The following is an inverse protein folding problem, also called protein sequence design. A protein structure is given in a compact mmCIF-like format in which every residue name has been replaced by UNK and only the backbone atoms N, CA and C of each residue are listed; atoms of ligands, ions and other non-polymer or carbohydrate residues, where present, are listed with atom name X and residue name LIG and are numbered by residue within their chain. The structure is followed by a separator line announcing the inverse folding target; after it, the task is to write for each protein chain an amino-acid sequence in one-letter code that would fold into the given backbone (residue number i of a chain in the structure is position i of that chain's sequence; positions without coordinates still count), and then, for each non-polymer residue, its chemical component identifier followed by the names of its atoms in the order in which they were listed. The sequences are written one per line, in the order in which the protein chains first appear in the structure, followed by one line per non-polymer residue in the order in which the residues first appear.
data_IF_178570840611
#
_entry.id   IF_178570840611
#
_cell.length_a   1.000
_cell.length_b   1.000
_cell.length_c   1.000
_cell.angle_alpha   90.00
_cell.angle_beta   90.00
_cell.angle_gamma   90.00
#
_symmetry.space_group_name_H-M   'P 1'
#
loop_
_entity.id
_entity.type
_entity.pdbx_description
1 polymer ?
#
# COMPACT_ATOMS: atom_id res chain seq x y z
N UNK A 1 -9.78 13.78 5.74
CA UNK A 1 -10.03 14.60 6.96
C UNK A 1 -10.04 14.21 8.39
N UNK A 2 -10.45 14.56 8.75
CA UNK A 2 -10.27 14.27 10.57
C UNK A 2 -11.87 13.18 10.93
N UNK A 3 -12.74 13.63 10.05
CA UNK A 3 -13.66 12.69 10.04
C UNK A 3 -13.33 11.41 10.12
N UNK A 4 -12.87 10.99 8.92
CA UNK A 4 -12.25 9.87 8.40
C UNK A 4 -11.78 8.76 9.47
N UNK A 5 -10.96 9.52 10.28
CA UNK A 5 -10.02 9.09 11.14
C UNK A 5 -10.65 8.31 12.60
N UNK A 6 -12.23 8.44 12.68
CA UNK A 6 -12.91 8.18 13.75
C UNK A 6 -13.13 6.46 13.71
N UNK A 7 -13.43 5.87 15.18
CA UNK A 7 -13.62 4.19 15.28
C UNK A 7 -14.96 4.43 14.30
N UNK A 8 -15.83 5.52 14.31
CA UNK A 8 -17.45 5.10 13.69
C UNK A 8 -17.19 5.56 12.49
N UNK A 9 -16.00 6.17 11.52
CA UNK A 9 -15.74 6.55 10.04
C UNK A 9 -15.65 4.47 9.87
N UNK A 10 -14.60 3.95 10.62
CA UNK A 10 -14.17 2.81 10.85
C UNK A 10 -15.03 1.54 10.28
N UNK A 11 -15.97 1.86 11.23
CA UNK A 11 -17.05 0.86 11.68
C UNK A 11 -18.15 0.39 10.33
N UNK A 12 -18.60 2.01 10.09
CA UNK A 12 -19.60 1.85 8.88
C UNK A 12 -18.77 2.21 7.60
N UNK A 13 -17.31 1.99 7.74
CA UNK A 13 -16.76 1.33 6.41
C UNK A 13 -16.50 -0.01 6.47
N UNK A 14 -16.60 -0.87 7.57
CA UNK A 14 -16.29 -2.18 7.75
C UNK A 14 -18.45 -2.89 7.58
N UNK A 15 -19.10 -1.97 7.64
CA UNK A 15 -20.60 -2.54 7.45
C UNK A 15 -20.64 -2.26 6.04
N UNK A 16 -20.64 -1.41 5.39
CA UNK A 16 -20.98 -1.06 3.67
C UNK A 16 -20.07 -2.01 2.59
N UNK A 17 -18.44 -2.17 3.77
CA UNK A 17 -17.91 -3.01 2.57
C UNK A 17 -18.41 -4.39 2.27
N UNK A 18 -19.06 -5.03 3.67
CA UNK A 18 -18.99 -6.11 3.55
C UNK A 18 -19.95 -7.26 2.76
N UNK A 19 -21.08 -6.22 2.27
CA UNK A 19 -22.37 -6.92 1.16
C UNK A 19 -21.91 -6.81 0.17
N UNK A 20 -20.67 -5.82 -0.60
CA UNK A 20 -19.92 -5.57 -1.90
C UNK A 20 -18.66 -7.02 -1.38
N UNK A 21 -18.29 -7.45 -0.53
CA UNK A 21 -17.13 -8.91 -0.83
C UNK A 21 -17.79 -9.71 -0.79
N UNK A 22 -18.93 -10.10 0.24
CA UNK A 22 -20.04 -11.10 0.11
C UNK A 22 -20.79 -11.03 -1.60
N UNK A 23 -20.54 -10.06 -2.35
CA UNK A 23 -21.20 -10.30 -3.65
C UNK A 23 -20.01 -10.47 -4.46
N UNK A 24 -18.62 -10.28 -4.09
CA UNK A 24 -17.36 -11.07 -4.64
C UNK A 24 -17.11 -11.82 -4.90
N UNK A 25 -17.57 -13.05 -3.66
CA UNK A 25 -16.95 -14.44 -3.33
C UNK A 25 -18.08 -14.89 -4.16
N UNK A 26 -19.37 -14.44 -4.44
CA UNK A 26 -20.49 -15.42 -5.64
C UNK A 26 -19.83 -15.31 -6.38
N UNK A 27 -18.95 -14.45 -6.90
CA UNK A 27 -18.68 -14.35 -8.38
C UNK A 27 -17.02 -14.75 -8.62
N UNK A 28 -16.50 -15.13 -7.46
CA UNK A 28 -15.17 -15.99 -6.96
C UNK A 28 -13.96 -14.53 -7.67
N UNK A 29 -14.30 -13.31 -7.59
CA UNK A 29 -13.63 -11.78 -8.01
C UNK A 29 -13.00 -11.55 -6.39
N UNK A 30 -11.72 -11.33 -6.67
CA UNK A 30 -10.96 -10.41 -5.33
C UNK A 30 -11.09 -9.41 -5.38
N UNK A 31 -11.83 -8.44 -4.66
CA UNK A 31 -11.42 -6.90 -4.42
C UNK A 31 -10.86 -6.79 -3.05
N UNK A 32 -9.73 -5.68 -3.37
CA UNK A 32 -8.63 -5.27 -2.85
C UNK A 32 -9.04 -3.56 -2.17
N UNK A 33 -8.65 -3.57 -0.83
CA UNK A 33 -8.40 -2.14 -0.20
C UNK A 33 -7.28 -1.56 -0.30
N UNK A 34 -6.86 -0.56 -0.97
CA UNK A 34 -5.80 0.59 -0.54
C UNK A 34 -5.58 1.56 0.25
N UNK A 35 -5.20 1.36 1.94
CA UNK A 35 -4.65 2.38 2.92
C UNK A 35 -4.46 3.55 2.61
N UNK A 36 -4.56 4.34 2.77
CA UNK A 36 -4.20 5.46 2.38
C UNK A 36 -4.78 6.68 3.41
N UNK A 37 -3.78 7.59 4.04
CA UNK A 37 -3.37 8.09 5.09
C UNK A 37 -4.38 9.14 5.32
N UNK A 38 -4.84 10.19 4.43
CA UNK A 38 -6.20 10.80 4.21
C UNK A 38 -7.62 10.20 4.45
N UNK A 39 -7.59 8.35 4.07
CA UNK A 39 -8.54 8.06 4.15
C UNK A 39 -9.08 7.54 5.35
N UNK A 40 -10.50 6.43 5.38
CA UNK A 40 -10.98 5.69 6.45
C UNK A 40 -9.81 4.79 6.56
N UNK A 41 -8.85 3.88 5.91
CA UNK A 41 -8.52 3.03 6.40
C UNK A 41 -6.67 3.58 6.18
N UNK A 42 -6.54 4.46 6.77
CA UNK A 42 -5.48 5.17 6.79
C UNK A 42 -4.05 4.93 7.80
N UNK A 43 -3.92 3.64 8.09
CA UNK A 43 -2.81 3.23 8.53
C UNK A 43 -3.19 1.02 8.78
N UNK A 44 -1.89 0.89 8.53
CA UNK A 44 -2.01 -0.64 8.83
C UNK A 44 -2.57 -1.68 9.80
N UNK A 45 -2.69 -0.70 10.88
CA UNK A 45 -3.54 -1.76 11.52
C UNK A 45 -5.29 -1.24 11.31
N UNK A 46 -5.76 -0.34 11.19
CA UNK A 46 -6.57 -0.12 10.41
C UNK A 46 -6.84 -1.36 9.55
N UNK A 47 -6.17 -1.33 7.70
CA UNK A 47 -6.32 -2.21 7.25
C UNK A 47 -6.24 -3.65 7.87
N UNK A 48 -5.58 -3.87 9.02
CA UNK A 48 -5.62 -5.12 9.30
C UNK A 48 -7.27 -5.66 10.25
N UNK A 49 -7.81 -4.24 11.24
CA UNK A 49 -8.79 -4.39 11.52
C UNK A 49 -10.15 -4.61 10.50
N UNK A 50 -10.09 -4.13 9.26
CA UNK A 50 -10.98 -3.87 8.30
C UNK A 50 -10.62 -5.21 7.50
N UNK A 51 -9.89 -6.01 7.94
CA UNK A 51 -9.51 -7.77 6.92
C UNK A 51 -10.20 -8.55 8.01
N UNK A 52 -9.82 -8.27 9.55
CA UNK A 52 -10.29 -9.30 10.35
C UNK A 52 -11.76 -9.25 10.69
N UNK A 53 -12.56 -8.16 10.45
CA UNK A 53 -13.86 -7.68 10.71
C UNK A 53 -14.51 -8.27 9.61
N UNK A 54 -14.05 -8.31 8.53
CA UNK A 54 -14.36 -9.38 7.27
C UNK A 54 -14.93 -10.51 6.75
N UNK A 55 -13.24 -11.03 7.61
CA UNK A 55 -12.79 -12.57 7.16
C UNK A 55 -13.47 -13.11 6.25
N UNK A 56 -12.87 -12.32 4.99
CA UNK A 56 -13.20 -13.05 3.52
C UNK A 56 -11.50 -13.64 2.97
N UNK A 57 -11.20 -14.19 2.48
CA UNK A 57 -9.96 -14.70 1.27
C UNK A 57 -10.24 -13.87 0.21
N UNK A 58 -11.25 -13.12 0.20
CA UNK A 58 -11.99 -12.32 -1.43
C UNK A 58 -11.62 -10.89 -1.03
N UNK A 59 -11.32 -10.81 0.02
CA UNK A 59 -10.76 -9.20 0.85
C UNK A 59 -9.75 -9.17 0.40
N UNK A 60 -8.75 -8.07 -0.10
CA UNK A 60 -6.67 -8.49 0.24
C UNK A 60 -6.59 -6.77 -0.11
N UNK A 61 -4.93 -7.06 -0.06
CA UNK A 61 -4.60 -5.42 0.15
C UNK A 61 -3.94 -4.73 -1.30
N UNK A 62 -4.19 -3.69 -1.50
CA UNK A 62 -3.13 -2.83 -2.35
C UNK A 62 -2.16 -2.32 -1.37
N UNK A 63 -0.88 -2.63 -1.39
CA UNK A 63 0.28 -2.09 -0.87
C UNK A 63 0.37 -0.90 -1.18
N UNK A 64 0.60 0.02 -0.73
CA UNK A 64 1.19 1.54 -1.52
C UNK A 64 2.02 1.90 -0.54
N UNK A 65 3.12 1.65 0.03
CA UNK A 65 3.95 2.88 0.91
C UNK A 65 3.34 3.72 0.94
N UNK A 66 3.80 4.57 0.38
CA UNK A 66 3.92 6.39 -0.02
C UNK A 66 2.64 6.72 0.51
N UNK A 67 1.14 5.97 0.06
CA UNK A 67 -0.01 6.43 0.41
C UNK A 67 -0.08 6.60 2.04
N UNK A 68 0.62 5.60 2.55
CA UNK A 68 0.42 5.97 4.17
C UNK A 68 1.40 6.76 4.65
N UNK A 69 1.99 7.51 4.00
CA UNK A 69 3.05 8.65 4.62
C UNK A 69 2.53 9.73 4.22
N UNK A 70 2.76 10.65 5.38
CA UNK A 70 2.58 12.16 4.93
C UNK A 70 3.65 12.61 5.77
N UNK A 71 3.70 14.18 6.12
CA UNK A 71 5.03 14.96 6.54
C UNK A 71 5.42 14.46 7.92
N UNK A 72 4.50 14.69 8.17
CA UNK A 72 4.78 13.92 9.94
C UNK A 72 5.19 12.70 10.60
N UNK A 73 5.16 11.93 9.93
CA UNK A 73 5.51 10.32 9.81
C UNK A 73 6.39 9.76 9.22
N UNK A 74 6.83 10.54 7.66
CA UNK A 74 8.04 10.39 6.70
C UNK A 74 9.05 9.63 7.29
N UNK A 75 9.89 9.93 8.73
CA UNK A 75 10.75 9.46 9.62
C UNK A 75 10.85 7.78 9.74
N UNK A 76 9.53 7.88 9.88
CA UNK A 76 8.90 5.96 10.45
C UNK A 76 8.96 4.92 9.03
N UNK A 77 8.98 5.95 7.99
CA UNK A 77 8.35 4.62 6.43
C UNK A 77 9.25 3.39 6.47
N UNK A 78 10.40 3.09 7.14
CA UNK A 78 10.30 1.93 7.23
C UNK A 78 9.94 1.35 8.57
N UNK A 79 9.73 1.73 9.52
CA UNK A 79 8.64 1.02 10.63
C UNK A 79 7.39 0.63 9.85
N UNK A 80 7.24 1.59 9.18
CA UNK A 80 5.50 1.06 8.42
C UNK A 80 5.93 -0.17 7.13
N UNK A 81 6.23 0.17 6.64
CA UNK A 81 6.97 -0.85 5.48
C UNK A 81 7.30 -2.50 6.41
N UNK A 82 7.61 -2.45 7.09
CA UNK A 82 7.80 -3.23 8.41
C UNK A 82 6.77 -4.00 8.80
N UNK A 83 5.87 -3.20 9.13
CA UNK A 83 4.52 -3.38 9.74
C UNK A 83 3.67 -3.76 9.05
N UNK A 84 3.61 -3.05 7.37
CA UNK A 84 2.71 -4.12 6.61
C UNK A 84 3.19 -5.30 6.40
N UNK A 85 4.37 -5.52 6.20
CA UNK A 85 4.40 -7.06 5.55
C UNK A 85 4.33 -7.90 6.92
N UNK A 86 4.27 -7.46 8.18
CA UNK A 86 4.34 -8.55 9.32
C UNK A 86 2.26 -8.29 9.59
N UNK A 87 1.94 -7.36 9.19
CA UNK A 87 0.01 -7.97 9.87
C UNK A 87 -0.60 -7.83 8.31
N UNK A 88 0.24 -7.50 7.33
CA UNK A 88 -0.93 -8.09 6.28
C UNK A 88 -0.31 -8.38 5.07
N UNK A 89 0.45 -9.15 5.44
CA UNK A 89 2.08 -9.49 4.26
C UNK A 89 1.18 -11.01 3.24
N UNK A 90 0.44 -11.50 3.87
CA UNK A 90 -0.50 -12.55 3.35
C UNK A 90 -1.52 -12.59 2.41
N UNK A 91 -2.06 -11.17 2.54
CA UNK A 91 -3.32 -10.72 1.76
C UNK A 91 -3.33 -9.24 0.70
N UNK A 92 -1.42 -9.12 0.61
CA UNK A 92 -0.97 -8.65 -0.43
C UNK A 92 -1.45 -8.93 -1.64
N UNK A 93 -2.18 -8.71 -2.09
CA UNK A 93 -2.50 -8.88 -3.36
C UNK A 93 -1.46 -7.88 -5.08
N UNK A 94 -1.45 -6.97 -4.82
CA UNK A 94 -0.36 -5.84 -5.33
C UNK A 94 0.63 -5.05 -4.97
N UNK A 95 1.52 -4.31 -4.81
CA UNK A 95 2.70 -3.66 -4.65
C UNK A 95 2.06 -2.02 -5.41
N UNK A 96 1.87 -1.23 -5.31
CA UNK A 96 2.09 -0.13 -6.04
C UNK A 96 3.24 0.58 -5.29
N UNK A 97 4.50 0.82 -6.65
CA UNK A 97 5.89 1.36 -6.84
C UNK A 97 5.52 2.73 -7.30
N UNK A 98 5.33 3.91 -6.39
CA UNK A 98 6.10 5.27 -6.81
C UNK A 98 6.83 5.59 -5.73
N UNK A 99 7.08 6.66 -5.90
CA UNK A 99 8.26 7.68 -5.07
C UNK A 99 8.09 8.62 -4.39
N UNK A 100 8.10 9.43 -3.86
CA UNK A 100 8.14 11.02 -3.03
C UNK A 100 9.12 11.36 -2.73
N UNK A 101 8.92 13.18 -3.13
CA UNK A 101 9.82 14.34 -2.56
C UNK A 101 8.78 14.85 -1.36
N UNK A 102 9.71 15.83 -0.73
CA UNK A 102 8.53 16.57 0.03
C UNK A 102 8.84 18.19 -0.58
N UNK A 103 7.63 18.33 -0.98
CA UNK A 103 7.86 20.00 -1.18
C UNK A 103 6.64 20.78 -0.29
N UNK A 104 7.53 21.44 0.28
CA UNK A 104 6.98 22.46 1.70
C UNK A 104 6.35 21.78 2.80
N UNK A 105 4.82 21.61 3.06
CA UNK A 105 4.37 20.57 3.68
C UNK A 105 3.66 19.62 3.23
N UNK A 106 4.08 19.35 1.63
CA UNK A 106 2.88 18.11 1.41
C UNK A 106 3.70 17.16 0.52
N UNK A 107 3.88 16.15 0.68
CA UNK A 107 4.26 14.87 -0.07
C UNK A 107 3.86 14.95 -1.50
N UNK A 108 4.75 14.95 -2.50
CA UNK A 108 4.48 14.68 -4.06
C UNK A 108 5.34 13.35 -4.18
N UNK A 109 3.92 12.99 -5.08
CA UNK A 109 4.23 11.37 -5.90
C UNK A 109 4.79 11.78 -6.48
N UNK A 110 5.59 10.84 -7.21
CA UNK A 110 6.56 11.02 -8.36
C UNK A 110 7.10 9.25 -8.60
N UNK A 111 7.72 8.98 -9.65
CA UNK A 111 8.27 7.68 -10.16
C UNK A 111 9.14 7.02 -9.09
N UNK A 112 8.85 5.66 -9.13
CA UNK A 112 9.77 5.38 -8.28
C UNK A 112 11.33 4.91 -8.86
N UNK A 113 11.98 5.35 -7.58
CA UNK A 113 13.79 5.55 -7.76
C UNK A 113 14.01 7.16 -8.15
N UNK A 114 12.68 8.17 -7.87
CA UNK A 114 13.59 9.48 -8.44
C UNK A 114 13.35 10.48 -7.10
N UNK A 115 12.81 9.47 -5.90
CA UNK A 115 12.64 10.14 -4.54
C UNK A 115 12.98 9.72 -3.09
N UNK A 116 12.73 9.57 -2.05
CA UNK A 116 13.57 9.06 -1.04
C UNK A 116 12.48 8.17 -0.32
N UNK A 117 11.96 7.30 -1.15
CA UNK A 117 11.12 5.95 -0.54
C UNK A 117 12.28 5.18 -0.34
N UNK A 118 12.41 4.10 0.73
CA UNK A 118 13.80 3.12 0.81
C UNK A 118 13.14 1.57 0.47
N UNK A 119 13.64 1.94 -1.31
CA UNK A 119 13.34 1.37 -1.89
C UNK A 119 14.21 -0.34 -1.90
N UNK A 120 15.35 -0.51 -1.42
CA UNK A 120 15.76 -1.44 -1.04
C UNK A 120 15.50 -2.50 0.19
N UNK A 121 14.52 -1.75 0.91
CA UNK A 121 13.93 -2.17 2.74
C UNK A 121 12.96 -2.90 1.68
N UNK A 122 11.50 -2.21 1.47
CA UNK A 122 10.80 -2.29 0.25
C UNK A 122 10.62 -3.76 -0.59
N UNK A 123 12.09 -4.12 -1.36
CA UNK A 123 12.35 -4.94 -2.29
C UNK A 123 13.10 -6.09 -1.89
N UNK A 124 13.60 -5.62 -0.23
CA UNK A 124 13.52 -7.28 -0.17
C UNK A 124 12.54 -8.00 1.20
N UNK A 125 11.81 -6.93 1.06
CA UNK A 125 10.62 -7.59 2.03
C UNK A 125 9.59 -7.88 1.01
N UNK A 126 9.49 -8.09 -0.06
CA UNK A 126 8.71 -8.01 -1.29
C UNK A 126 9.27 -9.64 -1.74
N UNK A 127 10.78 -10.08 -1.62
CA UNK A 127 11.77 -10.88 -2.30
C UNK A 127 11.14 -12.30 -0.59
N UNK A 128 11.57 -11.93 -0.07
CA UNK A 128 11.15 -12.45 1.17
C UNK A 128 9.78 -13.36 1.65
N UNK A 129 9.12 -12.88 1.40
CA UNK A 129 7.78 -12.47 1.62
C UNK A 129 6.74 -13.09 0.46
N UNK A 130 6.67 -12.12 -0.66
CA UNK A 130 5.85 -12.25 -1.37
C UNK A 130 6.78 -12.12 -2.85
N UNK A 131 7.45 -13.05 -3.18
CA UNK A 131 8.54 -12.92 -4.48
C UNK A 131 7.67 -13.07 -5.62
N UNK A 132 6.38 -13.10 -5.76
CA UNK A 132 5.54 -13.56 -7.33
C UNK A 132 4.49 -12.44 -7.09
N UNK A 133 4.56 -11.11 -6.12
CA UNK A 133 3.49 -10.32 -6.24
C UNK A 133 3.60 -9.21 -7.66
N UNK A 134 2.37 -8.38 -7.98
CA UNK A 134 2.42 -7.82 -8.68
C UNK A 134 3.17 -6.43 -8.49
N UNK A 135 4.05 -5.84 -9.31
CA UNK A 135 4.46 -4.28 -8.37
C UNK A 135 4.05 -3.40 -9.80
N UNK A 136 3.03 -2.80 -9.59
CA UNK A 136 2.91 -1.39 -10.59
C UNK A 136 3.48 -0.07 -10.50
N UNK A 137 3.95 -0.09 -11.57
CA UNK A 137 4.78 1.28 -11.20
C UNK A 137 3.70 2.62 -11.50
N UNK A 138 3.64 3.41 -10.45
CA UNK A 138 2.30 4.27 -10.45
C UNK A 138 3.12 5.67 -10.83
N UNK A 139 2.78 6.88 -11.22
CA UNK A 139 3.45 8.01 -11.51
C UNK A 139 4.51 8.10 -12.47
N UNK A 140 4.43 7.34 -13.15
CA UNK A 140 5.49 6.57 -14.52
C UNK A 140 4.89 6.71 -15.30
N UNK A 141 5.94 7.93 -16.63
CA UNK A 141 5.28 8.15 -17.68
C UNK A 141 6.20 7.57 -18.77
N UNK A 142 5.77 7.41 -20.05
CA UNK A 142 6.49 6.61 -21.33
C UNK A 142 8.02 7.27 -21.22
N UNK A 143 7.94 8.56 -21.16
CA UNK A 143 9.73 9.05 -20.85
C UNK A 143 10.53 8.09 -19.83
N UNK A 144 10.43 7.77 -18.77
CA UNK A 144 10.85 7.73 -17.65
C UNK A 144 10.49 6.08 -17.27
N UNK A 145 9.81 5.45 -18.05
CA UNK A 145 8.98 4.07 -18.17
C UNK A 145 10.20 3.37 -17.84
N UNK A 146 11.23 3.28 -18.99
CA UNK A 146 12.56 2.26 -19.12
C UNK A 146 13.22 2.47 -18.08
N UNK A 147 13.66 3.62 -17.11
CA UNK A 147 14.78 3.86 -16.55
C UNK A 147 14.14 3.46 -15.01
N UNK A 148 12.95 3.66 -14.77
CA UNK A 148 11.93 2.90 -13.54
C UNK A 148 12.26 2.10 -13.34
N UNK A 149 11.98 1.39 -14.22
CA UNK A 149 11.57 -0.46 -14.68
C UNK A 149 13.47 -0.86 -14.40
N UNK A 150 14.33 -0.65 -14.73
CA UNK A 150 15.38 -0.23 -14.58
C UNK A 150 15.96 -0.63 -13.49
N UNK A 151 15.72 0.49 -12.48
CA UNK A 151 15.79 0.72 -11.07
C UNK A 151 15.30 -0.48 -10.41
N UNK A 152 14.14 -0.49 -10.62
CA UNK A 152 13.30 -1.79 -9.77
C UNK A 152 14.17 -3.19 -9.83
N UNK A 153 14.43 -3.17 -11.19
CA UNK A 153 14.78 -4.80 -11.33
C UNK A 153 16.55 -4.76 -11.02
N UNK A 154 17.09 -3.80 -10.83
CA UNK A 154 18.53 -3.53 -10.12
C UNK A 154 18.90 -3.48 -8.60
N UNK A 155 17.51 -2.51 -8.44
CA UNK A 155 17.46 -3.04 -6.83
C UNK A 155 17.09 -4.12 -6.12
N UNK A 156 16.37 -4.56 -6.74
CA UNK A 156 15.86 -6.23 -6.79
C UNK A 156 16.70 -7.20 -6.73
N UNK A 157 17.66 -7.15 -7.73
CA UNK A 157 18.64 -7.81 -7.68
C UNK A 157 20.11 -8.00 -6.89
N UNK A 158 20.02 -6.87 -5.98
CA UNK A 158 21.01 -6.34 -4.89
C UNK A 158 20.50 -6.56 -3.66
N UNK A 159 19.02 -6.81 -3.31
CA UNK A 159 18.51 -7.07 -1.81
C UNK A 159 18.61 -8.41 -1.53
#
# INVERSE_FOLDING_TARGET
EPANHTEEALQTFIENLRPIVKCAEQFGVIIAIEPVWKHIVCTVERARKVLDAIDSPNLQIIFDPVNLLCVDNIDRQDEIINQAFELLGDEIAVVHCKDYVVEGNELKSIAAGTGSLNYPLLLKKIKEHKPYVHCTLENTVPENAAATKEFMEKTYASV
#
